data_IF_432072674449
#
_entry.id   IF_432072674449
#
_cell.length_a   1.000
_cell.length_b   1.000
_cell.length_c   1.000
_cell.angle_alpha   90.00
_cell.angle_beta   90.00
_cell.angle_gamma   90.00
#
_symmetry.space_group_name_H-M   'P 1'
#
loop_
_entity.id
_entity.type
_entity.pdbx_description
1 polymer ?
#
# COMPACT_ATOMS: atom_id res chain seq x y z
N UNK A 1 26.66 5.00 -26.61
CA UNK A 1 26.46 5.84 -26.64
C UNK A 1 26.99 6.89 -25.44
N UNK A 2 28.22 6.84 -25.07
CA UNK A 2 29.04 7.66 -23.55
C UNK A 2 27.94 8.63 -23.56
N UNK A 3 26.90 9.07 -22.38
CA UNK A 3 26.34 10.35 -22.15
C UNK A 3 27.36 11.10 -21.66
N UNK A 4 28.17 12.36 -22.22
CA UNK A 4 28.53 13.05 -21.53
C UNK A 4 28.45 14.02 -20.61
N UNK A 5 28.88 14.30 -19.74
CA UNK A 5 28.40 15.22 -18.49
C UNK A 5 27.60 16.00 -18.22
N UNK A 6 28.17 16.98 -19.96
CA UNK A 6 27.54 18.25 -20.24
C UNK A 6 26.20 18.22 -20.44
N UNK A 7 25.80 16.59 -21.34
CA UNK A 7 24.39 16.42 -21.87
C UNK A 7 23.57 16.35 -20.76
N UNK A 8 23.51 15.81 -19.51
CA UNK A 8 22.69 15.44 -18.35
C UNK A 8 21.85 16.79 -17.90
N UNK A 9 20.65 16.55 -18.06
CA UNK A 9 19.43 17.29 -17.75
C UNK A 9 19.94 17.75 -15.99
N UNK A 10 19.75 18.76 -15.74
CA UNK A 10 19.66 19.18 -14.29
C UNK A 10 19.12 19.14 -13.21
N UNK A 11 19.07 18.27 -12.61
CA UNK A 11 17.47 17.52 -11.64
C UNK A 11 17.65 18.43 -9.85
N UNK A 12 18.43 19.49 -9.86
CA UNK A 12 18.74 20.14 -8.42
C UNK A 12 17.72 20.84 -8.37
N UNK A 13 16.71 20.93 -8.78
CA UNK A 13 15.39 21.57 -8.65
C UNK A 13 13.81 20.84 -8.85
N UNK A 14 14.45 19.67 -9.01
CA UNK A 14 13.38 18.39 -9.20
C UNK A 14 12.56 18.21 -8.14
N UNK A 15 11.30 17.82 -7.56
CA UNK A 15 10.97 17.42 -6.41
C UNK A 15 11.09 16.16 -7.02
N UNK A 16 11.29 15.21 -5.22
CA UNK A 16 11.68 14.20 -5.45
C UNK A 16 10.45 13.50 -4.49
N UNK A 17 9.90 12.26 -4.53
CA UNK A 17 8.78 11.24 -3.63
C UNK A 17 9.27 9.84 -3.84
N UNK A 18 9.16 9.43 -2.65
CA UNK A 18 9.31 8.19 -2.66
C UNK A 18 7.76 7.20 -3.00
N UNK A 19 8.33 6.26 -3.71
CA UNK A 19 7.12 5.62 -3.98
C UNK A 19 7.27 3.94 -3.84
N UNK A 20 7.84 3.72 -2.80
CA UNK A 20 8.27 2.19 -2.50
C UNK A 20 8.66 1.97 -0.86
N UNK A 21 7.56 2.30 -0.07
CA UNK A 21 7.65 2.33 1.36
C UNK A 21 7.32 1.68 1.84
N UNK A 22 7.24 0.86 2.95
CA UNK A 22 6.87 -0.22 4.28
C UNK A 22 6.77 0.55 5.34
N UNK A 23 5.51 0.24 5.64
CA UNK A 23 5.54 0.64 7.21
C UNK A 23 4.93 -0.21 8.31
N UNK A 24 4.48 -0.24 9.65
CA UNK A 24 4.38 -0.97 10.42
C UNK A 24 3.60 -2.22 10.19
N UNK A 25 2.95 -1.77 9.38
CA UNK A 25 2.01 -3.21 8.81
C UNK A 25 2.06 -4.42 7.76
N UNK A 26 3.85 -3.86 7.52
CA UNK A 26 4.43 -4.70 6.58
C UNK A 26 4.67 -5.84 7.66
N UNK A 27 4.26 -6.36 8.54
CA UNK A 27 4.40 -6.79 9.72
C UNK A 27 5.62 -8.21 10.20
N UNK A 28 6.62 -7.75 11.14
CA UNK A 28 7.90 -7.93 11.39
C UNK A 28 8.87 -7.70 10.52
N UNK A 29 8.64 -6.66 9.31
CA UNK A 29 9.36 -6.25 8.06
C UNK A 29 9.79 -4.98 8.27
N UNK A 30 9.16 -3.87 8.78
CA UNK A 30 9.44 -2.62 8.87
C UNK A 30 9.33 -2.23 9.99
N UNK A 31 10.27 -1.06 9.84
CA UNK A 31 9.78 -0.40 11.82
C UNK A 31 9.23 0.85 11.89
N UNK A 32 8.86 1.57 10.70
CA UNK A 32 8.10 2.90 10.23
C UNK A 32 6.85 2.81 10.90
N UNK A 33 6.67 3.93 11.41
CA UNK A 33 5.38 4.10 11.96
C UNK A 33 4.61 5.40 10.81
N UNK A 34 3.18 4.70 10.61
CA UNK A 34 2.75 5.68 9.85
C UNK A 34 2.94 7.51 10.00
N UNK A 35 2.41 7.83 11.63
CA UNK A 35 2.57 8.89 11.79
C UNK A 35 4.82 9.50 11.11
N UNK A 36 5.59 9.01 11.52
CA UNK A 36 7.09 9.11 11.81
C UNK A 36 7.19 8.69 9.51
N UNK A 37 6.35 8.38 8.91
CA UNK A 37 6.40 8.51 7.68
C UNK A 37 6.13 9.71 6.77
N UNK A 38 4.96 10.60 7.50
CA UNK A 38 4.17 11.65 6.88
C UNK A 38 5.25 12.51 7.96
N UNK A 39 5.62 12.81 9.08
CA UNK A 39 6.31 13.73 9.40
C UNK A 39 7.78 14.01 8.84
N UNK A 40 8.56 12.80 8.31
CA UNK A 40 9.36 12.45 7.64
C UNK A 40 9.38 13.45 6.20
N UNK A 41 8.52 12.73 5.56
CA UNK A 41 7.89 13.32 4.21
C UNK A 41 7.97 14.53 4.12
N UNK A 42 6.75 15.30 4.78
CA UNK A 42 6.98 16.42 5.91
C UNK A 42 8.20 18.08 5.33
N UNK A 43 9.06 16.82 6.76
CA UNK A 43 10.78 17.49 6.72
C UNK A 43 11.52 17.78 5.77
N UNK A 44 11.00 16.60 4.86
CA UNK A 44 12.00 16.16 3.75
C UNK A 44 11.48 17.28 2.12
N UNK A 45 10.37 18.03 2.46
CA UNK A 45 9.36 18.74 1.77
C UNK A 45 9.13 17.78 0.34
N UNK A 46 8.49 16.79 0.18
CA UNK A 46 8.33 15.92 -0.61
C UNK A 46 7.22 16.09 -0.63
N UNK A 47 6.33 15.97 -2.41
CA UNK A 47 5.47 16.87 -2.57
C UNK A 47 4.53 15.49 -2.46
N UNK A 48 4.63 14.13 -2.04
CA UNK A 48 3.83 13.17 -2.36
C UNK A 48 4.85 12.24 -1.59
N UNK A 49 4.59 10.93 -0.68
CA UNK A 49 4.58 9.53 -0.86
C UNK A 49 3.45 8.56 -0.91
N UNK A 50 4.09 7.20 -1.16
CA UNK A 50 3.55 5.84 -1.33
C UNK A 50 3.80 5.38 0.11
N UNK A 51 2.40 4.75 0.03
CA UNK A 51 2.46 3.14 1.04
C UNK A 51 2.43 1.92 0.48
N UNK A 52 3.33 1.11 0.49
CA UNK A 52 3.38 0.14 -0.76
C UNK A 52 3.46 -1.47 0.34
N UNK A 53 2.72 -1.44 1.60
CA UNK A 53 3.15 -2.53 2.70
C UNK A 53 2.78 -3.60 1.66
N UNK A 54 3.89 -5.19 2.29
CA UNK A 54 3.69 -6.15 1.37
C UNK A 54 2.69 -7.08 2.22
N UNK A 55 2.15 -7.27 0.53
CA UNK A 55 0.69 -8.47 0.74
C UNK A 55 -0.28 -7.86 1.27
N UNK A 56 -0.51 -6.92 2.03
CA UNK A 56 -1.41 -5.91 2.69
C UNK A 56 -1.62 -4.52 2.69
N UNK A 57 -3.33 -4.07 2.82
CA UNK A 57 -3.41 -2.43 2.97
C UNK A 57 -3.79 -2.35 3.94
N UNK A 58 -3.91 -2.74 4.97
CA UNK A 58 -4.14 -2.61 6.64
C UNK A 58 -3.98 -0.83 6.96
N UNK A 59 -2.56 -0.39 6.79
CA UNK A 59 -2.02 0.88 6.67
C UNK A 59 -2.73 1.95 6.10
N UNK A 60 -3.54 1.76 4.78
CA UNK A 60 -4.18 2.62 3.96
C UNK A 60 -5.05 3.51 4.71
N UNK A 61 -5.90 3.35 5.28
CA UNK A 61 -6.99 4.16 5.92
C UNK A 61 -5.85 5.82 6.97
N UNK A 62 -5.30 4.69 7.58
CA UNK A 62 -4.36 5.55 9.03
C UNK A 62 -3.37 6.30 7.75
N UNK A 63 -2.93 6.08 6.64
CA UNK A 63 -2.08 6.54 6.06
C UNK A 63 -2.95 7.69 5.27
N UNK A 64 -4.06 7.71 4.84
CA UNK A 64 -4.44 8.95 4.07
C UNK A 64 -5.22 10.07 4.63
N UNK A 65 -5.80 8.95 6.38
CA UNK A 65 -6.73 10.22 7.21
C UNK A 65 -5.49 11.01 7.60
N UNK A 66 -4.49 10.42 7.93
CA UNK A 66 -2.97 11.13 8.52
C UNK A 66 -2.73 11.89 7.86
N UNK A 67 -2.41 11.85 6.62
CA UNK A 67 -2.14 12.96 5.17
C UNK A 67 -2.96 14.49 5.22
N UNK A 68 -4.06 14.04 5.11
CA UNK A 68 -5.37 14.89 5.06
C UNK A 68 -5.67 15.78 6.49
N UNK A 69 -5.07 15.30 7.31
CA UNK A 69 -5.18 16.01 8.53
C UNK A 69 -3.82 16.66 8.74
N UNK A 70 -2.51 16.14 8.17
CA UNK A 70 -1.57 16.93 7.90
C UNK A 70 -1.60 18.16 7.34
N UNK A 71 -2.28 17.85 6.23
CA UNK A 71 -2.77 19.01 4.79
C UNK A 71 -3.43 20.55 5.31
N UNK A 72 -4.61 19.72 6.08
CA UNK A 72 -5.33 20.06 6.83
C UNK A 72 -4.78 21.59 7.89
N UNK A 73 -4.31 21.35 8.49
CA UNK A 73 -2.97 22.00 9.56
C UNK A 73 -1.99 22.59 8.91
N UNK A 74 -1.37 22.00 7.43
CA UNK A 74 -0.58 23.14 6.89
C UNK A 74 -0.82 24.14 6.26
N UNK A 75 -2.25 23.87 5.47
CA UNK A 75 -3.07 25.14 4.47
C UNK A 75 -3.29 26.03 5.77
N UNK A 76 -3.68 25.71 6.97
CA UNK A 76 -4.04 26.79 7.63
C UNK A 76 -2.76 27.64 8.33
N UNK A 77 -1.41 26.70 8.34
CA UNK A 77 -0.87 28.17 9.05
C UNK A 77 0.07 28.52 7.52
N UNK A 78 -0.09 27.57 6.53
CA UNK A 78 0.34 28.56 5.43
C UNK A 78 -0.56 29.84 4.80
N UNK A 79 -1.88 29.76 5.24
CA UNK A 79 -2.92 30.73 5.17
C UNK A 79 -2.50 32.60 5.89
N UNK A 80 -2.30 31.90 7.20
CA UNK A 80 -1.84 32.51 8.49
C UNK A 80 -0.39 33.66 7.81
N UNK A 81 0.76 32.85 7.19
CA UNK A 81 2.31 32.97 6.74
C UNK A 81 1.65 34.22 5.92
N UNK A 82 0.98 33.76 4.67
CA UNK A 82 0.63 34.41 3.59
C UNK A 82 -0.38 35.38 4.10
N UNK A 83 -1.20 36.01 5.15
CA UNK A 83 -1.55 37.24 5.71
C UNK A 83 -1.10 37.88 6.55
N UNK A 84 0.06 37.40 6.84
CA UNK A 84 1.34 38.00 7.43
C UNK A 84 2.54 38.84 6.32
N UNK A 85 2.03 38.55 5.21
CA UNK A 85 2.90 39.08 4.37
C UNK A 85 4.35 38.12 4.12
N UNK A 86 4.39 36.99 4.52
CA UNK A 86 5.40 35.44 4.25
C UNK A 86 5.22 34.81 3.10
N UNK A 87 6.10 33.67 3.26
CA UNK A 87 5.91 33.07 2.21
C UNK A 87 5.48 31.55 2.76
N UNK A 88 5.11 30.70 2.33
CA UNK A 88 4.25 29.67 2.77
C UNK A 88 5.25 28.87 3.04
N UNK A 89 5.62 27.96 3.81
CA UNK A 89 6.53 27.18 4.66
C UNK A 89 6.42 25.29 4.54
N UNK A 90 5.09 25.45 4.49
CA UNK A 90 4.87 24.12 5.09
C UNK A 90 4.33 23.03 3.92
N UNK A 91 4.71 21.99 4.20
CA UNK A 91 4.31 21.22 2.83
C UNK A 91 3.08 20.05 2.50
N UNK A 92 2.45 20.13 1.61
CA UNK A 92 1.75 19.73 0.78
C UNK A 92 1.71 18.38 0.65
N UNK A 93 1.21 17.33 1.01
CA UNK A 93 1.34 16.16 0.95
C UNK A 93 0.53 15.11 -0.18
N UNK A 94 0.72 14.79 -0.98
CA UNK A 94 0.25 13.71 -1.56
C UNK A 94 0.14 12.51 -1.13
N UNK A 95 -1.01 12.23 -0.70
CA UNK A 95 -1.44 10.28 -0.63
C UNK A 95 -1.15 9.51 -1.76
N UNK A 96 -0.15 8.60 -1.75
CA UNK A 96 -0.15 7.34 -2.79
C UNK A 96 -0.25 6.02 -2.36
N UNK A 97 -2.16 5.64 -2.52
CA UNK A 97 -1.72 4.32 -1.78
C UNK A 97 -1.24 2.65 -2.54
N UNK A 98 -0.84 2.40 -2.69
CA UNK A 98 -0.03 1.23 -2.91
C UNK A 98 0.01 -0.21 -2.30
N UNK A 99 0.63 -1.12 -2.67
CA UNK A 99 0.45 -2.36 -2.29
C UNK A 99 1.91 -2.93 -3.01
N UNK A 100 2.81 -4.21 -1.86
CA UNK A 100 3.75 -4.74 -3.12
C UNK A 100 2.19 -6.23 -3.01
N UNK A 101 2.73 -6.95 -3.69
CA UNK A 101 1.19 -7.84 -3.98
C UNK A 101 2.90 -9.39 -4.33
N UNK A 102 2.60 -10.46 -3.58
CA UNK A 102 3.29 -11.44 -3.76
C UNK A 102 2.30 -11.84 -5.06
N UNK A 103 2.86 -11.73 -7.03
CA UNK A 103 2.25 -12.73 -8.15
C UNK A 103 2.86 -14.25 -8.27
N UNK A 104 2.22 -14.65 -8.48
CA UNK A 104 2.78 -16.10 -8.37
C UNK A 104 2.02 -16.77 -9.74
N UNK A 105 2.37 -18.17 -10.35
CA UNK A 105 1.46 -18.64 -11.26
C UNK A 105 0.31 -19.38 -11.33
N UNK A 106 -0.32 -19.56 -10.33
CA UNK A 106 -1.69 -19.80 -9.56
C UNK A 106 -1.68 -20.04 -8.35
N UNK A 107 -2.87 -18.73 -7.76
CA UNK A 107 -3.17 -17.76 -6.44
C UNK A 107 -4.15 -19.57 -5.77
N UNK A 108 -4.51 -20.19 -6.96
CA UNK A 108 -5.40 -21.47 -6.22
C UNK A 108 -4.43 -22.59 -5.49
N UNK A 109 -3.56 -22.66 -6.39
CA UNK A 109 -2.61 -23.76 -6.26
C UNK A 109 -1.95 -23.90 -4.91
N UNK A 110 -2.37 -24.71 -3.88
CA UNK A 110 -1.28 -25.04 -2.90
C UNK A 110 -0.41 -26.16 -2.73
N UNK A 111 -0.56 -27.05 -3.64
CA UNK A 111 0.57 -28.33 -4.22
C UNK A 111 1.74 -28.03 -4.38
N UNK A 112 2.26 -26.74 -4.66
CA UNK A 112 3.84 -26.77 -4.42
C UNK A 112 3.90 -25.08 -4.20
N UNK A 113 5.16 -24.82 -3.29
CA UNK A 113 5.53 -23.55 -2.65
C UNK A 113 6.26 -22.90 -3.92
N UNK A 114 4.99 -21.89 -4.39
CA UNK A 114 5.44 -20.65 -5.06
C UNK A 114 4.82 -19.70 -4.70
N UNK A 115 5.90 -18.93 -3.71
CA UNK A 115 5.84 -17.38 -3.14
C UNK A 115 5.04 -16.39 -4.26
N UNK A 116 5.86 -16.76 -5.69
CA UNK A 116 5.64 -15.53 -6.73
C UNK A 116 7.13 -14.09 -6.63
N UNK A 117 6.41 -13.35 -7.12
CA UNK A 117 7.33 -12.01 -7.41
C UNK A 117 6.53 -11.27 -6.55
N UNK A 118 7.41 -10.34 -6.15
CA UNK A 118 7.09 -9.30 -5.46
C UNK A 118 6.94 -7.89 -6.77
N UNK A 119 5.64 -7.48 -6.91
CA UNK A 119 5.27 -6.17 -7.72
C UNK A 119 4.32 -5.20 -7.07
N UNK A 120 4.83 -4.04 -6.94
CA UNK A 120 4.67 -3.15 -6.55
C UNK A 120 3.28 -2.30 -7.58
N UNK A 121 2.22 -1.76 -7.10
CA UNK A 121 1.11 -1.67 -7.52
C UNK A 121 0.26 -0.40 -7.00
N UNK A 122 0.05 0.75 -7.45
CA UNK A 122 -0.34 1.80 -7.02
C UNK A 122 -1.74 2.45 -7.86
N UNK A 123 -2.54 2.96 -6.65
CA UNK A 123 -4.29 3.24 -7.12
C UNK A 123 -3.87 4.96 -7.53
N UNK A 124 -4.44 5.12 -8.76
CA UNK A 124 -4.36 6.21 -9.48
C UNK A 124 -5.45 6.92 -8.51
N UNK A 125 -6.62 6.26 -8.30
CA UNK A 125 -7.89 6.89 -7.82
C UNK A 125 -8.51 6.09 -7.00
N UNK A 126 -9.24 6.50 -6.10
CA UNK A 126 -10.23 5.77 -5.59
C UNK A 126 -10.85 4.71 -5.88
N UNK A 127 -10.85 4.51 -6.91
CA UNK A 127 -11.64 2.95 -7.74
C UNK A 127 -10.51 1.92 -7.98
N UNK A 128 -9.55 2.66 -8.39
CA UNK A 128 -7.95 2.05 -8.00
C UNK A 128 -7.74 1.22 -6.75
N UNK A 129 -7.91 2.56 -5.66
CA UNK A 129 -7.68 1.86 -4.28
C UNK A 129 -8.42 0.45 -4.09
N UNK A 130 -9.96 0.37 -4.47
CA UNK A 130 -10.93 -0.38 -4.20
C UNK A 130 -10.58 -1.58 -4.97
N UNK A 131 -9.84 -1.64 -6.32
CA UNK A 131 -9.07 -2.69 -7.22
C UNK A 131 -8.33 -3.25 -6.31
N UNK A 132 -7.19 -2.48 -5.63
CA UNK A 132 -6.27 -2.94 -5.03
C UNK A 132 -6.54 -4.06 -3.76
N UNK A 133 -7.65 -3.47 -2.60
CA UNK A 133 -8.50 -3.91 -1.82
C UNK A 133 -8.67 -5.21 -1.84
N UNK A 134 -9.39 -5.21 -3.18
CA UNK A 134 -10.34 -6.35 -3.85
C UNK A 134 -9.18 -7.52 -3.56
N UNK A 135 -8.28 -7.32 -4.39
CA UNK A 135 -6.66 -8.01 -4.76
C UNK A 135 -5.96 -8.76 -3.75
N UNK A 136 -6.02 -7.72 -2.70
CA UNK A 136 -5.74 -8.29 -1.08
C UNK A 136 -6.23 -8.63 -0.72
N UNK A 137 -7.84 -8.83 -0.66
CA UNK A 137 -8.82 -10.05 -0.02
C UNK A 137 -8.81 -10.72 -0.65
N UNK A 138 -8.26 -10.71 -2.00
CA UNK A 138 -8.35 -12.57 -2.70
C UNK A 138 -7.19 -13.10 -2.08
N UNK A 139 -6.01 -12.38 -2.27
CA UNK A 139 -4.89 -13.06 -1.73
C UNK A 139 -4.90 -13.91 -0.42
N UNK A 140 -5.60 -13.33 0.18
CA UNK A 140 -5.85 -13.79 1.95
C UNK A 140 -6.80 -15.03 1.64
N UNK A 141 -8.15 -14.57 1.06
CA UNK A 141 -9.17 -15.14 1.22
C UNK A 141 -9.00 -16.93 0.23
N UNK A 142 -8.08 -16.33 -0.80
CA UNK A 142 -8.45 -17.21 -1.61
C UNK A 142 -6.85 -18.01 -2.35
N UNK A 143 -6.15 -16.88 -2.04
CA UNK A 143 -4.12 -17.23 -2.51
C UNK A 143 -3.60 -17.36 -1.47
N UNK A 144 -3.74 -17.45 -0.25
CA UNK A 144 -2.95 -17.69 0.77
C UNK A 144 -2.37 -19.31 1.08
N UNK A 145 -1.21 -18.87 1.03
CA UNK A 145 -0.27 -20.26 0.81
C UNK A 145 1.28 -19.79 1.80
N UNK A 146 1.70 -19.77 2.45
CA UNK A 146 2.77 -19.62 2.81
C UNK A 146 2.81 -17.49 3.02
N UNK A 147 2.31 -17.07 2.29
CA UNK A 147 2.20 -15.87 1.81
C UNK A 147 0.78 -15.42 1.27
N UNK A 148 0.26 -14.07 1.09
CA UNK A 148 -0.74 -13.90 0.30
C UNK A 148 -0.81 -13.35 -0.89
N UNK A 149 -0.89 -14.75 -1.68
CA UNK A 149 -0.88 -14.80 -3.56
C UNK A 149 -1.85 -14.19 -3.93
N UNK A 150 -1.60 -13.21 -5.39
CA UNK A 150 -2.10 -13.13 -6.03
C UNK A 150 -2.03 -13.74 -7.51
N UNK A 151 -2.49 -13.72 -8.74
CA UNK A 151 -1.92 -14.25 -10.01
C UNK A 151 -2.27 -13.06 -11.36
N UNK A 152 -1.31 -13.36 -12.47
CA UNK A 152 -2.17 -12.38 -13.91
C UNK A 152 -3.08 -12.77 -13.92
N UNK A 153 -4.11 -13.47 -13.83
CA UNK A 153 -5.43 -13.61 -14.09
C UNK A 153 -6.35 -12.76 -13.15
N UNK A 154 -5.88 -12.79 -11.92
CA UNK A 154 -6.67 -11.77 -11.31
C UNK A 154 -6.23 -10.43 -11.07
N UNK A 155 -5.27 -9.65 -11.44
CA UNK A 155 -4.59 -8.63 -11.98
C UNK A 155 -5.50 -7.77 -13.20
N UNK A 156 -5.70 -8.71 -14.19
CA UNK A 156 -6.17 -8.44 -15.46
C UNK A 156 -8.05 -8.37 -15.23
N UNK A 157 -8.47 -9.10 -13.89
CA UNK A 157 -9.54 -8.72 -13.84
C UNK A 157 -9.88 -6.99 -13.09
N UNK A 158 -8.77 -6.47 -11.91
CA UNK A 158 -8.94 -5.63 -11.55
C UNK A 158 -7.50 -4.56 -11.46
N UNK A 159 -7.31 -4.90 -13.35
CA UNK A 159 -6.05 -3.63 -13.54
C UNK A 159 -6.08 -2.18 -13.57
N UNK A 160 -7.77 -1.76 -13.81
CA UNK A 160 -8.43 -0.48 -13.75
C UNK A 160 -7.85 0.26 -12.68
N UNK A 161 -7.48 1.85 -13.39
CA UNK A 161 -6.92 2.75 -12.59
C UNK A 161 -5.55 2.31 -11.22
N UNK A 162 -4.34 1.90 -11.95
CA UNK A 162 -3.44 1.45 -11.57
C UNK A 162 -2.27 1.14 -11.85
N UNK A 163 -1.18 1.88 -11.49
CA UNK A 163 0.31 1.81 -12.16
C UNK A 163 0.65 0.95 -11.61
N UNK A 164 1.72 0.46 -12.07
CA UNK A 164 2.73 -1.22 -11.67
C UNK A 164 4.05 -0.36 -12.05
N UNK A 165 4.94 -0.61 -10.68
CA UNK A 165 6.39 -1.05 -10.35
C UNK A 165 6.74 -2.08 -10.81
N UNK A 166 7.72 -2.47 -11.60
CA UNK A 166 8.78 -3.67 -12.14
C UNK A 166 8.72 -4.08 -10.58
N UNK A 167 9.35 -3.38 -9.12
CA UNK A 167 9.58 -3.75 -7.90
C UNK A 167 11.11 -4.31 -7.98
N UNK A 168 11.64 -4.80 -6.68
CA UNK A 168 13.20 -4.85 -6.31
C UNK A 168 14.05 -5.74 -6.85
N UNK A 169 14.69 -6.67 -6.58
CA UNK A 169 15.20 -7.96 -6.91
C UNK A 169 14.34 -9.09 -6.90
N UNK A 170 13.35 -8.66 -6.19
CA UNK A 170 12.60 -9.83 -5.74
C UNK A 170 11.16 -9.86 -6.84
N UNK A 171 11.39 -8.98 -7.63
CA UNK A 171 10.11 -8.20 -9.42
C UNK A 171 10.31 -9.25 -10.09
N UNK A 172 9.38 -9.81 -10.86
CA UNK A 172 8.97 -10.70 -11.93
C UNK A 172 10.80 -10.60 -12.93
N UNK A 173 10.94 -9.10 -13.35
CA UNK A 173 11.68 -8.29 -14.48
C UNK A 173 13.06 -9.11 -14.17
N UNK A 174 13.02 -7.94 -12.80
CA UNK A 174 14.30 -8.44 -12.13
C UNK A 174 15.10 -9.81 -11.68
N UNK A 175 14.41 -10.40 -11.51
CA UNK A 175 14.58 -11.44 -10.60
C UNK A 175 15.15 -12.70 -12.02
N UNK A 176 14.08 -12.53 -12.86
CA UNK A 176 14.42 -13.37 -14.30
C UNK A 176 15.53 -13.41 -14.78
N UNK A 177 16.11 -11.75 -14.85
CA UNK A 177 17.49 -11.08 -14.90
C UNK A 177 18.50 -11.60 -14.41
N UNK A 178 18.64 -11.91 -12.95
CA UNK A 178 19.24 -12.41 -12.59
C UNK A 178 19.44 -14.09 -12.19
N UNK A 179 18.18 -14.41 -12.42
CA UNK A 179 18.06 -15.98 -11.29
C UNK A 179 17.82 -16.64 -13.34
N UNK A 180 17.32 -16.46 -14.09
CA UNK A 180 16.45 -17.15 -15.51
C UNK A 180 17.18 -16.62 -16.43
N UNK A 181 17.40 -15.60 -17.27
CA UNK A 181 17.91 -15.12 -17.91
C UNK A 181 16.78 -13.95 -18.55
N UNK A 182 17.85 -12.83 -19.86
CA UNK A 182 17.23 -11.70 -20.23
C UNK A 182 16.00 -12.24 -21.11
N UNK A 183 15.65 -13.19 -21.73
CA UNK A 183 15.00 -13.43 -23.17
C UNK A 183 13.65 -13.86 -21.90
N UNK A 184 13.72 -14.65 -21.39
CA UNK A 184 12.49 -14.13 -20.16
C UNK A 184 12.08 -12.96 -19.37
N UNK A 185 13.08 -12.97 -18.98
CA UNK A 185 13.07 -11.01 -18.50
C UNK A 185 12.25 -10.21 -19.51
N UNK A 186 12.59 -10.06 -20.37
CA UNK A 186 12.06 -9.10 -21.45
C UNK A 186 10.48 -9.57 -21.81
N UNK A 187 10.48 -11.19 -22.06
CA UNK A 187 8.84 -11.65 -22.51
C UNK A 187 7.76 -11.22 -20.91
N UNK A 188 8.60 -11.06 -19.96
CA UNK A 188 7.79 -10.87 -18.87
C UNK A 188 7.37 -8.99 -19.09
N UNK A 189 8.26 -8.45 -19.13
CA UNK A 189 8.35 -7.06 -19.20
C UNK A 189 7.25 -6.72 -20.23
N UNK A 190 6.94 -7.24 -21.41
CA UNK A 190 6.07 -7.03 -22.33
C UNK A 190 4.90 -7.59 -21.90
N UNK A 191 4.50 -8.84 -21.32
CA UNK A 191 3.40 -9.23 -20.54
C UNK A 191 2.90 -7.75 -19.59
N UNK A 192 3.45 -7.27 -18.97
CA UNK A 192 3.16 -6.48 -17.99
C UNK A 192 3.05 -4.93 -18.81
N UNK A 193 3.36 -4.85 -19.77
CA UNK A 193 3.47 -3.19 -20.95
C UNK A 193 2.05 -3.73 -21.60
N UNK A 194 1.67 -4.63 -22.06
CA UNK A 194 0.62 -5.18 -22.75
C UNK A 194 -0.48 -4.61 -21.75
N UNK A 195 -0.27 -5.40 -20.93
CA UNK A 195 -1.17 -4.60 -19.52
C UNK A 195 -1.85 -3.29 -18.98
N UNK A 196 -0.90 -3.28 -19.23
CA UNK A 196 -0.59 -1.65 -18.55
C UNK A 196 -0.20 -0.36 -19.38
N UNK A 197 0.57 -1.10 -20.48
CA UNK A 197 0.72 0.61 -21.25
C UNK A 197 1.84 2.07 -20.92
N UNK A 198 1.50 3.01 -20.70
CA UNK A 198 1.69 3.98 -20.33
C UNK A 198 1.96 3.69 -18.58
N UNK A 199 1.15 3.03 -17.83
CA UNK A 199 1.20 2.80 -16.42
C UNK A 199 1.82 1.57 -16.11
N UNK A 200 2.90 1.16 -16.95
CA UNK A 200 3.81 0.41 -16.57
C UNK A 200 4.98 1.21 -16.36
N UNK A 201 5.93 1.16 -15.31
CA UNK A 201 7.05 1.51 -15.13
C UNK A 201 8.05 1.09 -14.39
N UNK A 202 9.36 0.97 -14.93
CA UNK A 202 10.73 0.37 -14.36
C UNK A 202 11.14 0.71 -13.41
N UNK A 203 11.27 0.32 -11.99
CA UNK A 203 12.15 0.66 -10.94
C UNK A 203 13.25 0.21 -10.72
N UNK A 204 14.28 1.04 -10.86
CA UNK A 204 15.71 1.06 -10.12
C UNK A 204 15.89 1.53 -9.10
N UNK A 205 16.37 0.80 -8.47
CA UNK A 205 17.22 0.73 -7.13
C UNK A 205 18.83 1.13 -6.81
N UNK A 206 18.86 1.73 -6.23
CA UNK A 206 20.67 1.36 -5.65
C UNK A 206 21.05 1.70 -4.47
N UNK A 207 20.97 0.17 -3.92
CA UNK A 207 21.45 0.22 -2.13
C UNK A 207 22.77 -0.42 -2.24
N UNK A 208 23.63 0.04 -3.56
CA UNK A 208 25.76 -0.34 -3.16
C UNK A 208 25.26 -1.78 -3.56
N UNK A 209 24.68 -2.53 -4.06
CA UNK A 209 25.02 -3.92 -4.34
C UNK A 209 25.14 -4.19 -5.93
N UNK A 210 25.94 -5.71 -5.92
CA UNK A 210 26.79 -6.14 -7.47
C UNK A 210 25.46 -6.54 -8.26
N UNK A 211 24.05 -6.55 -7.56
CA UNK A 211 23.08 -7.33 -8.19
C UNK A 211 22.29 -7.04 -8.51
N UNK A 212 22.20 -5.45 -8.35
CA UNK A 212 21.27 -4.26 -8.46
C UNK A 212 21.80 -3.84 -9.67
N UNK A 213 23.50 -3.14 -9.22
CA UNK A 213 23.94 -2.76 -10.69
C UNK A 213 23.75 -3.64 -11.82
N UNK A 214 23.96 -5.29 -11.98
CA UNK A 214 23.96 -5.37 -13.24
C UNK A 214 21.94 -6.06 -13.62
N UNK A 215 21.53 -5.97 -12.50
CA UNK A 215 20.68 -5.75 -12.81
C UNK A 215 19.77 -4.54 -13.93
N UNK A 216 20.20 -3.60 -13.08
CA UNK A 216 19.90 -2.11 -13.79
C UNK A 216 20.68 -2.00 -15.34
N UNK A 217 21.55 -2.12 -15.74
CA UNK A 217 22.07 -2.31 -16.85
C UNK A 217 20.89 -2.93 -17.94
N UNK A 218 20.55 -4.10 -17.96
CA UNK A 218 19.70 -4.77 -18.54
C UNK A 218 18.40 -3.99 -18.87
N UNK A 219 17.77 -3.33 -17.42
CA UNK A 219 16.34 -3.05 -17.32
C UNK A 219 16.68 -1.82 -17.96
N UNK A 220 17.67 -0.93 -17.84
CA UNK A 220 18.24 0.15 -18.80
C UNK A 220 17.81 0.14 -20.33
N UNK A 221 18.35 -1.00 -20.90
CA UNK A 221 18.31 -1.44 -21.93
C UNK A 221 16.66 -1.80 -22.68
N UNK A 222 15.73 -2.53 -21.22
CA UNK A 222 14.62 -2.82 -21.68
C UNK A 222 13.87 -1.24 -21.99
N UNK A 223 13.89 -0.61 -21.11
CA UNK A 223 13.60 0.66 -20.96
C UNK A 223 13.43 1.20 -22.64
N UNK A 224 14.62 1.52 -22.68
CA UNK A 224 15.00 2.26 -24.13
C UNK A 224 14.29 1.30 -25.53
N UNK A 225 14.45 0.04 -25.54
CA UNK A 225 14.28 -0.49 -26.43
C UNK A 225 12.95 -0.60 -26.76
N UNK A 226 11.97 -0.50 -25.22
CA UNK A 226 10.59 -1.20 -25.41
C UNK A 226 9.86 0.40 -25.30
N UNK A 227 10.32 1.30 -24.95
CA UNK A 227 9.99 2.83 -24.59
C UNK A 227 9.24 2.93 -23.15
N UNK A 228 9.91 1.96 -21.88
CA UNK A 228 8.98 2.19 -20.54
C UNK A 228 9.70 2.89 -20.21
N UNK A 229 9.29 3.99 -19.21
CA UNK A 229 9.89 4.88 -18.26
C UNK A 229 10.54 4.52 -16.64
N UNK A 230 11.73 4.65 -16.65
CA UNK A 230 12.43 4.47 -15.60
C UNK A 230 11.77 5.52 -14.60
N UNK A 231 12.20 4.85 -13.34
CA UNK A 231 12.03 5.83 -12.16
C UNK A 231 13.30 4.72 -10.72
N UNK A 232 13.18 5.78 -10.20
CA UNK A 232 14.23 5.68 -8.72
C UNK A 232 13.56 5.39 -7.85
N UNK A 233 13.47 4.46 -6.98
CA UNK A 233 13.07 4.18 -5.24
C UNK A 233 13.83 3.71 -4.76
N UNK A 234 13.68 3.38 -3.25
CA UNK A 234 14.67 3.12 -2.24
C UNK A 234 14.37 1.88 -1.67
N UNK A 235 13.18 1.54 -1.79
CA UNK A 235 12.62 -0.07 -0.94
C UNK A 235 12.62 0.01 0.55
N UNK A 236 12.18 0.63 1.05
CA UNK A 236 12.52 2.12 2.44
C UNK A 236 11.82 1.02 3.75
N UNK A 237 12.13 0.59 4.50
CA UNK A 237 12.22 -0.39 5.56
C UNK A 237 12.20 0.24 6.96
N UNK A 238 13.15 1.52 7.46
CA UNK A 238 13.61 2.37 8.42
C UNK A 238 13.52 3.50 8.09
N UNK A 239 13.03 4.60 9.22
CA UNK A 239 13.47 6.14 8.59
C UNK A 239 14.76 6.60 8.72
N UNK A 240 15.87 6.18 9.87
CA UNK A 240 16.98 6.52 9.75
C UNK A 240 18.41 5.82 9.70
N UNK A 241 19.47 5.58 9.38
CA UNK A 241 19.98 4.48 8.70
C UNK A 241 20.88 4.30 9.74
N UNK A 242 20.82 4.78 11.31
CA UNK A 242 21.45 4.07 12.59
C UNK A 242 19.94 3.21 13.29
N UNK A 243 18.70 2.78 12.37
CA UNK A 243 17.86 2.35 12.70
C UNK A 243 17.81 0.48 12.03
N UNK A 244 19.23 0.79 11.10
CA UNK A 244 19.28 -0.84 10.46
C UNK A 244 19.30 -1.45 11.44
N UNK A 245 19.98 -1.08 12.29
CA UNK A 245 20.32 -2.39 13.50
C UNK A 245 18.69 -3.29 13.99
N UNK A 246 18.09 -2.14 14.81
CA UNK A 246 16.82 -2.17 15.30
C UNK A 246 15.93 -3.28 13.80
N UNK A 247 16.09 -3.02 12.86
CA UNK A 247 15.10 -3.59 12.05
C UNK A 247 16.17 -4.97 11.57
N UNK A 248 17.17 -4.99 11.99
CA UNK A 248 17.83 -6.14 11.63
C UNK A 248 17.55 -6.98 12.68
N UNK A 249 17.36 -7.09 14.00
CA UNK A 249 16.64 -7.74 15.43
C UNK A 249 15.42 -8.06 14.87
N UNK A 250 14.44 -6.90 14.34
CA UNK A 250 13.27 -7.42 13.65
C UNK A 250 12.75 -8.67 13.30
N UNK A 251 13.86 -8.38 11.91
CA UNK A 251 13.94 -9.77 11.28
C UNK A 251 14.20 -11.11 11.73
N UNK A 252 15.28 -10.61 12.69
CA UNK A 252 15.24 -12.11 13.33
C UNK A 252 14.16 -12.99 14.01
N UNK A 253 13.40 -11.72 14.85
CA UNK A 253 12.16 -11.89 15.69
C UNK A 253 11.17 -12.63 14.91
N UNK A 254 10.98 -11.99 13.26
CA UNK A 254 10.47 -12.48 12.50
C UNK A 254 10.39 -14.22 12.39
N UNK A 255 11.83 -14.49 11.98
CA UNK A 255 12.49 -15.77 11.22
C UNK A 255 12.45 -16.93 12.53
N UNK A 256 12.27 -16.49 13.59
CA UNK A 256 12.86 -16.99 14.89
C UNK A 256 14.49 -17.24 15.03
N UNK A 257 15.23 -16.69 14.37
CA UNK A 257 16.67 -17.00 14.39
C UNK A 257 17.09 -15.46 15.19
N UNK A 258 18.81 -16.04 15.47
CA UNK A 258 19.83 -15.14 16.03
C UNK A 258 20.36 -14.29 15.44
N UNK A 259 20.63 -13.01 15.87
CA UNK A 259 21.40 -11.97 15.32
C UNK A 259 22.99 -12.48 15.15
N UNK A 260 23.07 -13.62 15.87
CA UNK A 260 24.90 -13.82 15.52
C UNK A 260 24.75 -14.88 14.26
N UNK A 261 24.09 -15.49 13.63
CA UNK A 261 23.68 -15.91 12.75
C UNK A 261 23.80 -15.13 11.41
N UNK A 262 24.96 -15.66 10.56
CA UNK A 262 25.32 -14.76 9.59
C UNK A 262 24.25 -14.50 8.71
N UNK A 263 24.06 -13.37 8.11
CA UNK A 263 23.07 -12.92 6.32
C UNK A 263 23.72 -13.48 5.05
N UNK A 264 23.10 -14.59 4.31
CA UNK A 264 22.83 -15.22 3.61
C UNK A 264 22.12 -15.80 2.98
N UNK A 265 22.76 -16.48 2.09
CA UNK A 265 21.41 -18.08 1.34
C UNK A 265 21.88 -19.23 1.99
N UNK A 266 21.02 -20.31 1.97
CA UNK A 266 21.07 -21.61 2.27
C UNK A 266 21.52 -22.45 3.81
N UNK A 267 21.89 -23.31 4.04
CA UNK A 267 22.04 -23.27 5.73
C UNK A 267 22.89 -22.96 6.60
N UNK A 268 23.05 -22.67 7.54
CA UNK A 268 23.55 -21.89 8.73
C UNK A 268 23.26 -20.56 8.45
N UNK A 269 22.79 -20.02 7.14
CA UNK A 269 22.53 -18.62 7.10
C UNK A 269 21.00 -17.98 7.51
N UNK A 270 21.05 -16.69 7.54
CA UNK A 270 19.62 -16.00 7.88
C UNK A 270 19.47 -15.18 6.91
N UNK A 271 17.72 -14.68 6.70
CA UNK A 271 17.39 -13.00 5.89
C UNK A 271 17.91 -12.10 6.83
N UNK A 272 18.57 -11.30 6.38
CA UNK A 272 18.49 -10.23 6.45
C UNK A 272 18.97 -8.74 5.14
N UNK A 273 19.31 -7.88 5.55
CA UNK A 273 19.76 -6.83 4.86
C UNK A 273 21.06 -6.36 4.37
N UNK A 274 21.55 -6.51 3.33
CA UNK A 274 23.37 -6.77 2.95
C UNK A 274 23.82 -5.85 3.27
N UNK A 275 23.21 -4.62 3.69
CA UNK A 275 23.67 -3.51 4.19
C UNK A 275 22.85 -2.45 4.84
N UNK A 276 23.22 -1.13 5.19
CA UNK A 276 22.34 0.19 5.79
C UNK A 276 21.47 1.51 4.85
N UNK A 277 21.11 0.67 3.84
CA UNK A 277 20.71 1.51 2.22
C UNK A 277 19.47 1.71 2.77
N UNK A 278 18.37 1.26 3.03
CA UNK A 278 17.25 1.06 3.10
C UNK A 278 16.26 1.48 3.94
N UNK A 279 16.84 2.75 4.52
CA UNK A 279 16.56 4.15 5.22
C UNK A 279 15.57 4.91 4.34
N UNK A 280 14.67 5.65 5.03
CA UNK A 280 13.87 7.11 4.34
C UNK A 280 15.24 8.00 3.61
N UNK A 281 15.81 8.11 2.84
CA UNK A 281 16.72 8.77 2.31
C UNK A 281 16.27 10.08 1.92
N UNK A 282 16.89 10.65 1.89
CA UNK A 282 16.48 12.53 1.42
C UNK A 282 16.27 12.41 -0.31
N UNK A 283 15.47 13.76 -0.27
CA UNK A 283 15.56 13.82 -2.30
C UNK A 283 16.99 13.91 -2.71
N UNK A 284 17.50 15.12 -2.20
CA UNK A 284 18.94 14.82 -2.58
C UNK A 284 19.68 13.76 -2.91
N UNK A 285 20.15 12.79 -1.67
CA UNK A 285 20.61 12.00 -1.65
C UNK A 285 20.28 10.88 -2.87
N UNK A 286 18.54 10.93 -3.16
CA UNK A 286 18.29 10.01 -4.20
C UNK A 286 18.92 10.65 -5.50
N UNK A 287 18.90 12.14 -5.33
CA UNK A 287 19.35 12.50 -7.00
C UNK A 287 20.95 12.46 -7.08
N UNK A 288 21.84 12.09 -6.20
CA UNK A 288 22.81 11.70 -6.46
C UNK A 288 23.44 10.46 -6.74
N UNK A 289 22.39 9.66 -5.78
CA UNK A 289 22.24 8.20 -6.40
C UNK A 289 21.91 7.93 -7.87
N UNK A 290 21.19 8.89 -8.63
CA UNK A 290 21.41 8.68 -9.86
C UNK A 290 20.95 9.64 -10.58
N UNK A 291 22.35 10.83 -10.38
CA UNK A 291 22.75 12.05 -11.11
C UNK A 291 23.19 11.14 -12.58
N UNK A 292 23.63 10.37 -13.14
CA UNK A 292 23.32 9.67 -14.39
C UNK A 292 22.51 9.27 -15.17
N UNK A 293 21.30 9.10 -14.54
CA UNK A 293 20.11 9.08 -14.83
C UNK A 293 19.02 10.21 -14.51
N UNK A 294 18.79 11.08 -15.16
CA UNK A 294 18.38 12.20 -14.37
C UNK A 294 16.29 12.03 -14.93
N UNK A 295 16.29 11.05 -16.03
CA UNK A 295 14.61 10.74 -16.36
C UNK A 295 14.23 9.78 -15.47
N UNK A 296 15.04 9.05 -14.38
CA UNK A 296 14.62 8.69 -13.39
C UNK A 296 13.87 8.84 -12.13
N UNK A 297 14.77 10.52 -11.85
CA UNK A 297 13.79 11.39 -10.92
C UNK A 297 13.09 11.96 -11.84
N UNK A 298 12.75 12.36 -12.81
CA UNK A 298 12.07 13.14 -13.10
C UNK A 298 10.82 12.76 -13.24
N UNK A 299 10.70 11.33 -14.02
CA UNK A 299 9.69 10.42 -14.33
C UNK A 299 8.39 9.95 -12.82
N UNK A 300 9.26 10.59 -12.06
CA UNK A 300 8.43 9.98 -10.69
C UNK A 300 7.06 11.72 -10.86
N UNK A 301 7.49 12.38 -11.07
CA UNK A 301 6.44 13.79 -11.14
C UNK A 301 5.06 13.14 -11.92
N UNK A 302 5.13 12.65 -12.77
CA UNK A 302 4.34 12.11 -14.07
C UNK A 302 3.44 10.79 -13.20
N UNK A 303 4.03 10.08 -12.06
CA UNK A 303 3.89 9.33 -11.32
C UNK A 303 2.25 10.31 -10.26
N UNK A 304 3.04 11.00 -10.02
CA UNK A 304 2.40 12.16 -9.03
C UNK A 304 1.20 12.80 -9.59
N UNK A 305 1.16 13.38 -10.54
CA UNK A 305 0.26 13.63 -11.38
C UNK A 305 -0.66 13.35 -11.78
N UNK A 306 -0.57 11.46 -12.33
CA UNK A 306 -1.16 10.22 -12.19
C UNK A 306 -2.39 10.21 -11.30
N UNK A 307 -1.99 10.49 -10.14
CA UNK A 307 -2.75 10.34 -8.77
C UNK A 307 -3.22 11.34 -8.52
N UNK A 308 -4.96 11.21 -8.33
CA UNK A 308 -5.94 12.05 -7.63
C UNK A 308 -5.63 11.90 -6.08
N UNK A 309 -5.87 12.91 -5.48
CA UNK A 309 -6.36 13.14 -4.45
C UNK A 309 -7.61 12.85 -3.69
N UNK A 310 -7.87 12.07 -2.96
CA UNK A 310 -9.21 11.15 -2.35
C UNK A 310 -8.87 10.74 -1.07
N UNK A 311 -10.22 11.06 0.11
CA UNK A 311 -10.60 10.49 1.16
C UNK A 311 -11.08 9.33 1.03
N UNK A 312 -10.67 8.34 2.15
CA UNK A 312 -11.24 7.37 2.81
C UNK A 312 -12.18 7.10 3.38
N UNK A 313 -12.51 8.37 3.97
CA UNK A 313 -13.80 8.46 5.25
C UNK A 313 -14.72 8.23 4.07
N UNK A 314 -16.14 8.19 5.19
CA UNK A 314 -17.27 7.64 4.61
C UNK A 314 -18.57 7.40 5.40
N UNK A 315 -19.49 7.59 5.58
CA UNK A 315 -20.16 7.70 6.71
C UNK A 315 -21.02 6.66 7.28
N UNK A 316 -21.37 6.15 8.26
CA UNK A 316 -21.57 5.39 9.02
C UNK A 316 -22.48 4.28 8.20
N UNK A 317 -22.18 2.79 7.78
CA UNK A 317 -22.91 2.28 7.06
C UNK A 317 -23.31 1.28 8.17
N UNK A 318 -24.59 1.46 8.61
CA UNK A 318 -25.00 0.36 9.53
C UNK A 318 -25.74 -0.62 8.33
N UNK A 319 -25.70 -1.89 9.06
CA UNK A 319 -25.94 -3.11 8.25
C UNK A 319 -27.38 -2.87 7.93
N UNK A 320 -27.98 -3.39 6.92
CA UNK A 320 -29.24 -3.40 6.65
C UNK A 320 -29.72 -4.69 6.96
N UNK A 321 -30.36 -5.23 7.98
CA UNK A 321 -31.08 -6.81 7.91
C UNK A 321 -32.03 -6.65 7.52
N UNK A 322 -32.47 -7.89 6.32
CA UNK A 322 -33.54 -8.06 5.88
C UNK A 322 -34.16 -8.56 6.93
N UNK A 323 -35.24 -8.10 7.53
CA UNK A 323 -36.47 -8.61 8.09
C UNK A 323 -37.39 -9.22 7.19
N UNK A 324 -38.24 -10.43 8.00
CA UNK A 324 -39.65 -10.89 7.09
C UNK A 324 -40.74 -10.23 6.67
N UNK A 325 -41.12 -10.31 5.79
CA UNK A 325 -42.36 -9.11 5.25
C UNK A 325 -43.72 -9.00 6.21
N UNK A 326 -43.43 -10.12 7.05
CA UNK A 326 -45.12 -9.59 8.08
C UNK A 326 -44.54 -8.63 8.59
N UNK A 327 -43.47 -8.11 9.18
CA UNK A 327 -43.01 -7.15 9.78
C UNK A 327 -42.92 -5.50 9.15
N UNK A 328 -42.94 -5.87 7.72
CA UNK A 328 -42.59 -4.97 7.04
C UNK A 328 -44.07 -3.47 7.16
N UNK A 329 -43.85 -2.71 7.77
CA UNK A 329 -45.22 -1.52 7.65
C UNK A 329 -45.03 -0.69 6.39
N UNK A 330 -46.42 0.11 6.42
CA UNK A 330 -46.53 1.08 5.14
C UNK A 330 -45.48 2.19 5.38
N UNK A 331 -45.47 2.71 7.24
CA UNK A 331 -44.76 4.04 7.13
C UNK A 331 -43.13 3.22 7.25
N UNK A 332 -42.47 2.18 7.26
CA UNK A 332 -41.05 1.90 6.78
C UNK A 332 -40.66 2.74 5.24
N UNK A 333 -41.38 3.08 4.46
CA UNK A 333 -41.32 4.50 3.49
C UNK A 333 -40.91 5.68 3.87
N UNK A 334 -41.29 5.77 5.37
CA UNK A 334 -40.85 7.07 5.60
C UNK A 334 -39.29 7.00 6.30
N UNK A 335 -39.02 6.48 6.77
CA UNK A 335 -38.04 5.90 8.02
C UNK A 335 -37.09 5.04 7.64
N UNK A 336 -36.94 4.80 6.71
CA UNK A 336 -35.97 3.61 5.92
C UNK A 336 -36.22 2.34 6.53
N UNK A 337 -37.15 1.80 7.17
CA UNK A 337 -37.74 0.51 7.86
C UNK A 337 -37.45 0.44 9.21
N UNK A 338 -37.22 1.29 9.75
CA UNK A 338 -37.02 1.28 11.40
C UNK A 338 -38.32 0.88 12.00
N UNK A 339 -39.19 1.15 11.91
CA UNK A 339 -40.29 0.41 12.01
C UNK A 339 -40.53 -0.70 12.50
N UNK A 340 -40.44 -1.38 11.09
CA UNK A 340 -40.26 -2.73 10.62
C UNK A 340 -39.14 -3.46 11.54
N UNK A 341 -38.01 -2.78 11.62
CA UNK A 341 -36.87 -3.72 12.18
C UNK A 341 -36.86 -3.61 13.90
N UNK A 342 -38.02 -2.69 14.30
CA UNK A 342 -38.52 -2.33 15.51
C UNK A 342 -38.89 -3.71 16.25
N UNK A 343 -40.46 -3.83 15.30
CA UNK A 343 -40.72 -4.34 15.42
C UNK A 343 -40.63 -6.69 15.77
N UNK A 344 -39.65 -6.36 14.56
CA UNK A 344 -38.94 -7.81 14.58
C UNK A 344 -37.67 -7.95 15.87
N UNK A 345 -37.85 -6.72 15.64
CA UNK A 345 -36.36 -7.22 17.03
C UNK A 345 -37.56 -7.56 18.75
N UNK A 346 -38.95 -6.76 18.44
CA UNK A 346 -39.30 -6.62 19.57
C UNK A 346 -40.32 -8.47 19.98
N UNK A 347 -40.45 -8.60 18.26
CA UNK A 347 -40.76 -10.42 18.44
C UNK A 347 -39.99 -11.31 18.87
N UNK A 348 -38.78 -10.86 18.50
CA UNK A 348 -37.56 -12.16 18.54
C UNK A 348 -37.15 -11.86 19.84
N UNK A 349 -37.29 -10.43 20.80
CA UNK A 349 -36.86 -10.82 21.97
C UNK A 349 -37.68 -11.48 23.57
N UNK A 350 -39.25 -11.04 22.99
CA UNK A 350 -40.37 -11.72 23.75
C UNK A 350 -40.07 -13.27 23.54
N UNK A 351 -40.16 -13.92 21.93
CA UNK A 351 -40.06 -15.16 21.92
C UNK A 351 -38.33 -16.01 22.35
N UNK A 352 -37.66 -15.02 22.53
CA UNK A 352 -36.28 -15.09 23.14
C UNK A 352 -36.57 -15.49 24.82
N UNK A 353 -37.52 -14.86 25.32
CA UNK A 353 -37.61 -14.34 26.46
C UNK A 353 -38.18 -15.71 27.20
N UNK A 354 -39.48 -16.29 26.41
CA UNK A 354 -40.06 -16.93 26.64
C UNK A 354 -39.64 -18.31 26.67
N UNK A 355 -38.61 -18.65 25.98
CA UNK A 355 -37.64 -19.99 25.75
C UNK A 355 -36.77 -19.65 27.56
N UNK A 356 -36.77 -18.26 28.01
CA UNK A 356 -35.05 -18.58 29.21
C UNK A 356 -36.21 -18.31 30.66
N UNK A 357 -37.01 -18.29 30.48
CA UNK A 357 -37.95 -17.89 31.76
C UNK A 357 -38.91 -18.67 31.87
N UNK A 358 -39.44 -19.53 33.11
CA UNK A 358 -40.73 -19.99 32.76
C UNK A 358 -41.93 -19.42 32.85
N UNK A 359 -41.80 -18.28 33.51
CA UNK A 359 -42.86 -17.71 33.59
C UNK A 359 -42.34 -15.52 33.12
N UNK A 360 -42.99 -15.08 32.20
CA UNK A 360 -43.04 -13.95 31.75
C UNK A 360 -43.83 -13.20 33.25
N UNK A 361 -43.02 -12.46 34.09
CA UNK A 361 -43.58 -11.75 35.10
C UNK A 361 -43.61 -10.53 34.49
N UNK A 362 -44.77 -9.34 34.87
CA UNK A 362 -44.62 -8.07 34.93
C UNK A 362 -43.40 -7.48 34.99
N UNK A 363 -42.52 -7.56 35.86
CA UNK A 363 -41.35 -6.92 35.98
C UNK A 363 -40.35 -7.15 35.14
N UNK A 364 -40.51 -8.77 34.54
CA UNK A 364 -39.68 -9.11 33.23
C UNK A 364 -39.98 -8.27 32.21
N UNK A 365 -41.12 -8.13 31.61
CA UNK A 365 -41.89 -7.43 30.32
C UNK A 365 -41.83 -6.07 30.49
N UNK A 366 -41.44 -5.18 31.82
CA UNK A 366 -41.63 -3.82 31.90
C UNK A 366 -40.16 -3.72 32.12
N UNK A 367 -38.60 -4.57 32.16
CA UNK A 367 -37.44 -4.59 31.84
C UNK A 367 -37.20 -4.53 30.28
N UNK A 368 -37.93 -5.84 29.39
CA UNK A 368 -37.79 -6.10 28.41
C UNK A 368 -38.46 -4.56 27.57
N UNK A 369 -39.31 -4.10 27.57
CA UNK A 369 -39.90 -2.72 27.21
C UNK A 369 -39.14 -1.34 27.15
N UNK A 370 -38.51 -1.49 28.90
CA UNK A 370 -37.45 -0.26 28.81
C UNK A 370 -36.36 -0.29 27.92
N UNK A 371 -35.56 -1.80 27.67
CA UNK A 371 -34.20 -1.64 27.11
C UNK A 371 -34.68 -1.81 25.20
N UNK A 372 -36.09 -2.14 25.16
CA UNK A 372 -36.20 -1.95 23.27
C UNK A 372 -36.34 -0.83 23.20
N UNK A 373 -37.11 0.19 23.94
CA UNK A 373 -37.42 1.61 23.86
C UNK A 373 -36.09 2.01 23.61
N UNK A 374 -35.17 1.77 24.92
CA UNK A 374 -33.79 2.50 24.49
C UNK A 374 -32.97 2.26 23.17
N UNK A 375 -33.05 1.12 22.82
CA UNK A 375 -32.79 0.49 21.73
C UNK A 375 -33.31 1.60 20.30
N UNK A 376 -34.43 1.49 20.36
CA UNK A 376 -35.51 2.38 19.54
C UNK A 376 -34.70 3.84 19.16
N UNK A 377 -34.56 4.31 20.70
CA UNK A 377 -34.06 5.91 20.64
C UNK A 377 -32.88 6.32 20.79
N UNK A 378 -31.86 5.13 20.03
CA UNK A 378 -30.53 5.43 19.85
C UNK A 378 -30.27 5.41 18.60
#
# INVERSE_FOLDING_TARGET
IEILPEDLEDISDVAFAHLHNHSQFSVLQSTISIPKLIENTAKQKMPAVALTDIGNMMGAFQFVSGILNHNKSAEAKNAALVEAGEQPTETIIKPIVGCEFFVCNNHKDKSNKDNGYQIVLLAKNKKGYHNLAKLSSKAYTDGFYYVPRIDKELIKQYKEDIIVLTGSLYGEVPNKILNIGENQAEEALLWWKEQFGEDLYIELMNHNQEDEKAVNTTLIQFSRKHNVKLIATNNTFYINKEDANAHDILLCVKDGEKQATPIGRGRGYRYGMPNQEYYFKSGDEMKQLFVDLPDAIINIQEIIDKVEAYSLYRDVLLPKFKIPDEFEVPEDAEDGGVRGENNYLRHLTYKGAEKRYPELTDDIKERLDFELLTISNS
#
